data_IF_134414585264
#
_entry.id   IF_134414585264
#
_cell.length_a   1.000
_cell.length_b   1.000
_cell.length_c   1.000
_cell.angle_alpha   90.00
_cell.angle_beta   90.00
_cell.angle_gamma   90.00
#
_symmetry.space_group_name_H-M   'P 1'
#
loop_
_entity.id
_entity.type
_entity.pdbx_description
1 polymer ?
#
# COMPACT_ATOMS: atom_id res chain seq x y z
N UNK A 1 4.84 18.12 15.69
CA UNK A 1 3.88 16.83 14.93
C UNK A 1 3.25 16.32 15.41
N UNK A 2 2.80 16.29 16.82
CA UNK A 2 1.59 15.72 17.56
C UNK A 2 0.30 16.33 17.21
N UNK A 3 0.55 17.71 17.06
CA UNK A 3 -0.97 19.09 17.16
C UNK A 3 -0.97 18.49 15.47
N UNK A 4 -0.28 18.30 14.63
CA UNK A 4 -0.29 18.30 13.29
C UNK A 4 -0.91 16.78 13.16
N UNK A 5 -0.50 16.02 13.93
CA UNK A 5 -1.04 14.78 13.94
C UNK A 5 -2.67 14.48 14.58
N UNK A 6 -2.86 15.32 15.60
CA UNK A 6 -3.87 15.57 15.89
C UNK A 6 -5.32 15.96 14.51
N UNK A 7 -4.48 16.70 14.12
CA UNK A 7 -5.28 17.65 12.77
C UNK A 7 -5.71 16.31 12.15
N UNK A 8 -5.22 15.70 11.43
CA UNK A 8 -5.05 14.98 10.91
C UNK A 8 -6.12 13.48 11.01
N UNK A 9 -5.65 13.27 12.24
CA UNK A 9 -6.48 12.11 12.49
C UNK A 9 -8.04 12.44 12.65
N UNK A 10 -8.18 13.53 12.96
CA UNK A 10 -9.85 14.02 13.19
C UNK A 10 -10.49 14.35 11.92
N UNK A 11 -9.82 14.10 10.38
CA UNK A 11 -10.47 14.32 9.67
C UNK A 11 -10.33 12.58 9.03
N UNK A 12 -11.99 12.24 8.84
CA UNK A 12 -11.93 11.14 8.19
C UNK A 12 -11.60 11.17 6.74
N UNK A 13 -10.93 10.41 6.54
CA UNK A 13 -10.26 9.91 5.09
C UNK A 13 -10.45 8.26 4.64
N UNK A 14 -11.49 7.88 3.91
CA UNK A 14 -11.96 6.60 3.83
C UNK A 14 -10.98 6.64 2.60
N UNK A 15 -10.81 5.73 1.87
CA UNK A 15 -10.14 5.41 0.36
C UNK A 15 -11.37 5.97 -0.71
N UNK A 16 -12.75 5.75 -0.25
CA UNK A 16 -13.58 6.09 -0.94
C UNK A 16 -14.55 7.52 -0.99
N UNK A 17 -13.66 8.18 0.10
CA UNK A 17 -14.22 9.70 0.30
C UNK A 17 -13.22 10.51 0.15
N UNK A 18 -13.75 11.09 -1.26
CA UNK A 18 -12.82 11.66 -2.02
C UNK A 18 -12.10 13.19 -1.30
N UNK A 19 -13.80 13.83 -0.36
CA UNK A 19 -13.26 15.04 0.05
C UNK A 19 -13.24 15.13 1.50
N UNK A 20 -12.77 13.76 2.01
CA UNK A 20 -12.15 13.50 3.04
C UNK A 20 -10.38 13.72 2.90
N UNK A 21 -9.62 12.87 1.71
CA UNK A 21 -8.86 12.61 1.15
C UNK A 21 -7.69 13.71 0.76
N UNK A 22 -8.62 14.68 0.23
CA UNK A 22 -8.79 16.33 -0.23
C UNK A 22 -8.67 16.85 0.66
N UNK A 23 -9.10 16.79 2.16
CA UNK A 23 -9.24 17.40 3.40
C UNK A 23 -7.57 17.45 4.10
N UNK A 24 -7.36 16.01 4.29
CA UNK A 24 -6.24 15.98 4.49
C UNK A 24 -5.04 16.52 3.74
N UNK A 25 -5.15 16.45 2.07
CA UNK A 25 -4.01 16.89 1.42
C UNK A 25 -4.32 18.30 1.47
N UNK A 26 -5.41 19.13 2.04
CA UNK A 26 -5.21 20.57 1.82
C UNK A 26 -4.30 20.99 3.35
N UNK A 27 -5.11 19.88 4.90
CA UNK A 27 -4.01 20.14 5.92
C UNK A 27 -2.61 20.41 5.29
N UNK A 28 -2.42 19.36 4.86
CA UNK A 28 -0.92 19.29 4.32
C UNK A 28 -0.06 20.46 3.39
N UNK A 29 -0.85 20.49 2.24
CA UNK A 29 -0.69 21.44 1.47
C UNK A 29 -0.47 22.86 2.80
N UNK A 30 -1.45 23.58 3.46
CA UNK A 30 -1.24 25.01 4.31
C UNK A 30 -0.08 25.29 5.25
N UNK A 31 0.71 23.44 5.65
CA UNK A 31 2.06 23.10 6.06
C UNK A 31 2.94 23.86 5.38
N UNK A 32 2.93 23.03 4.44
CA UNK A 32 4.09 22.82 3.30
C UNK A 32 4.43 24.52 2.64
N UNK A 33 3.07 24.90 2.39
CA UNK A 33 3.40 26.36 1.52
C UNK A 33 3.69 27.15 3.19
N UNK A 34 3.55 27.04 4.14
CA UNK A 34 3.58 27.73 5.54
C UNK A 34 5.01 27.93 5.63
N UNK A 35 5.72 26.91 4.98
CA UNK A 35 6.86 26.43 5.19
C UNK A 35 8.05 26.88 4.09
N UNK A 36 7.36 27.41 3.02
CA UNK A 36 7.91 27.85 1.79
C UNK A 36 8.21 27.24 0.74
N UNK A 37 7.59 25.55 0.98
CA UNK A 37 7.92 24.48 0.07
C UNK A 37 6.65 24.72 -1.12
N UNK A 38 7.42 24.45 -2.65
CA UNK A 38 6.38 24.44 -3.68
C UNK A 38 5.68 23.00 -3.45
N UNK A 39 4.27 23.80 -3.44
CA UNK A 39 3.72 22.06 -3.12
C UNK A 39 2.34 22.09 -3.75
N UNK A 40 1.67 20.69 -4.71
CA UNK A 40 0.14 20.93 -5.26
C UNK A 40 -0.84 19.58 -4.87
N UNK A 41 -1.44 20.05 -5.09
CA UNK A 41 -2.84 18.38 -4.76
C UNK A 41 -3.20 18.54 -6.28
N UNK A 42 -3.00 17.11 -7.21
CA UNK A 42 -3.30 17.18 -8.43
C UNK A 42 -4.52 15.81 -8.27
N UNK A 43 -5.74 16.63 -8.43
CA UNK A 43 -6.74 15.99 -7.37
C UNK A 43 -8.23 15.04 -8.74
N UNK A 44 -6.85 15.12 -9.91
CA UNK A 44 -8.11 14.56 -11.07
C UNK A 44 -7.01 13.78 -12.03
N UNK A 45 -7.60 12.40 -12.40
CA UNK A 45 -7.60 11.46 -12.88
C UNK A 45 -6.52 10.87 -14.07
N UNK A 46 -5.89 11.85 -14.75
CA UNK A 46 -4.58 11.15 -15.38
C UNK A 46 -3.54 10.76 -15.01
N UNK A 47 -2.89 11.30 -14.23
CA UNK A 47 -1.68 11.28 -13.19
C UNK A 47 -1.66 10.74 -11.79
N UNK A 48 -3.14 10.26 -11.79
CA UNK A 48 -3.32 9.54 -10.36
C UNK A 48 -3.57 11.25 -9.56
N UNK A 49 -4.37 10.45 -8.09
CA UNK A 49 -4.37 11.52 -7.35
C UNK A 49 -3.60 11.36 -6.30
N UNK A 50 -2.77 12.62 -6.04
CA UNK A 50 -1.52 12.67 -5.27
C UNK A 50 -1.58 14.48 -5.03
N UNK A 51 -0.80 14.60 -3.99
CA UNK A 51 -0.40 15.60 -3.16
C UNK A 51 1.62 15.52 -3.60
N UNK A 52 1.87 16.80 -4.37
CA UNK A 52 3.25 16.66 -4.70
C UNK A 52 4.39 17.74 -3.67
N UNK A 53 5.19 17.63 -3.35
CA UNK A 53 6.08 18.68 -2.80
C UNK A 53 7.44 18.75 -3.03
N UNK A 54 8.04 19.90 -3.31
CA UNK A 54 9.42 19.80 -3.74
C UNK A 54 10.06 20.66 -3.16
N UNK A 55 11.41 20.11 -2.58
CA UNK A 55 12.58 20.76 -1.82
C UNK A 55 13.46 21.50 -2.98
N UNK A 56 13.74 22.11 -3.46
CA UNK A 56 15.16 22.32 -4.78
C UNK A 56 16.69 21.80 -3.94
N UNK A 57 17.19 20.93 -4.77
CA UNK A 57 18.26 21.04 -4.68
C UNK A 57 19.48 21.93 -5.44
N UNK A 58 20.42 22.35 -5.47
CA UNK A 58 21.71 22.68 -5.64
C UNK A 58 21.71 22.32 -7.32
N UNK A 59 21.32 20.77 -7.59
CA UNK A 59 21.00 20.26 -8.83
C UNK A 59 20.12 19.69 -9.35
N UNK A 60 19.20 20.81 -9.81
CA UNK A 60 17.42 20.55 -10.34
C UNK A 60 17.04 19.13 -10.99
N UNK A 61 18.37 18.90 -12.00
CA UNK A 61 18.32 18.00 -12.53
C UNK A 61 19.13 16.73 -12.22
N UNK A 62 19.90 16.48 -11.21
CA UNK A 62 19.62 15.24 -10.67
C UNK A 62 18.72 14.23 -9.88
N UNK A 63 18.94 13.38 -9.99
CA UNK A 63 17.96 12.06 -9.32
C UNK A 63 17.72 12.77 -7.92
N UNK A 64 16.19 12.70 -7.78
CA UNK A 64 15.95 12.90 -6.49
C UNK A 64 15.57 11.81 -5.47
N UNK A 65 15.51 12.16 -4.53
CA UNK A 65 15.19 11.18 -3.07
C UNK A 65 13.82 11.66 -2.84
N UNK A 66 12.68 10.47 -2.93
CA UNK A 66 11.19 10.42 -2.71
C UNK A 66 10.99 9.85 -1.83
N UNK A 67 9.64 11.01 -0.80
CA UNK A 67 9.41 10.43 0.40
C UNK A 67 8.31 10.09 -0.11
N UNK A 68 7.31 9.09 0.29
CA UNK A 68 5.65 8.99 -0.10
C UNK A 68 4.81 8.36 0.77
N UNK A 69 4.03 7.95 0.90
CA UNK A 69 2.98 7.88 1.82
C UNK A 69 1.67 8.05 1.21
N UNK A 70 0.52 7.76 1.38
CA UNK A 70 -1.02 7.86 1.28
C UNK A 70 -1.80 8.19 2.26
N UNK A 71 -2.62 9.18 2.04
CA UNK A 71 -3.72 9.98 2.43
C UNK A 71 -5.04 9.00 3.05
N UNK A 72 -5.62 8.08 2.54
CA UNK A 72 -6.06 7.65 2.78
C UNK A 72 -6.52 6.49 3.84
N UNK A 73 -7.32 5.83 4.15
CA UNK A 73 -7.81 4.67 5.06
C UNK A 73 -8.45 3.79 5.03
N UNK A 74 -8.59 2.65 5.37
CA UNK A 74 -9.92 1.65 5.52
C UNK A 74 -10.89 2.28 6.72
N UNK A 75 -11.25 3.26 7.67
CA UNK A 75 -12.37 3.76 8.62
C UNK A 75 -13.15 3.92 7.41
N UNK A 76 -14.52 3.52 7.76
CA UNK A 76 -15.77 4.62 7.19
C UNK A 76 -15.47 5.87 7.37
N UNK A 77 -16.21 6.74 6.76
CA UNK A 77 -17.01 8.42 7.02
C UNK A 77 -17.65 8.19 8.13
N UNK A 78 -17.50 8.87 9.09
CA UNK A 78 -18.16 9.09 10.23
C UNK A 78 -17.61 8.60 11.48
N UNK A 79 -16.45 8.13 11.45
CA UNK A 79 -15.39 7.31 12.39
C UNK A 79 -15.06 8.37 13.41
N UNK A 80 -14.05 9.39 12.74
CA UNK A 80 -13.80 10.52 13.62
C UNK A 80 -14.58 10.70 14.63
N UNK A 81 -15.88 11.15 14.65
CA UNK A 81 -17.04 11.60 15.06
C UNK A 81 -17.26 10.52 16.81
N UNK A 82 -17.07 9.15 16.41
CA UNK A 82 -17.13 8.02 17.24
C UNK A 82 -15.93 7.92 18.11
N UNK A 83 -14.35 8.08 17.09
CA UNK A 83 -13.23 7.71 18.11
C UNK A 83 -12.24 9.00 17.55
N UNK A 84 -12.37 10.12 17.76
CA UNK A 84 -11.75 11.25 17.91
C UNK A 84 -10.47 11.31 18.37
N UNK A 85 -9.18 11.95 18.06
CA UNK A 85 -7.75 11.91 18.39
C UNK A 85 -7.78 11.73 19.88
N UNK A 86 -7.37 11.32 20.96
CA UNK A 86 -6.70 11.24 22.09
C UNK A 86 -5.33 10.69 22.18
N UNK A 87 -5.33 11.04 23.36
CA UNK A 87 -3.87 10.65 23.93
C UNK A 87 -3.63 10.04 25.34
N UNK A 88 -3.06 8.70 25.40
CA UNK A 88 -3.03 7.83 26.60
C UNK A 88 -1.86 7.24 26.88
N UNK A 89 -1.13 6.96 28.14
CA UNK A 89 -0.17 6.17 28.00
C UNK A 89 1.08 6.99 27.13
N UNK A 90 1.38 7.53 26.25
CA UNK A 90 2.43 8.37 25.46
C UNK A 90 1.94 7.55 23.92
N UNK A 91 0.74 7.27 23.79
CA UNK A 91 0.11 6.80 22.80
C UNK A 91 -0.77 7.71 22.17
N UNK A 92 -0.88 8.03 21.00
CA UNK A 92 -1.93 8.53 20.33
C UNK A 92 -2.59 7.58 19.39
N UNK A 93 -3.89 7.69 19.44
CA UNK A 93 -5.49 6.83 19.06
C UNK A 93 -6.19 7.65 17.81
N UNK A 94 -6.80 6.46 17.24
CA UNK A 94 -7.62 7.44 16.29
C UNK A 94 -8.22 7.02 14.58
N UNK A 95 -8.52 7.31 13.91
CA UNK A 95 -8.70 6.08 12.38
C UNK A 95 -7.41 6.79 11.81
N UNK A 96 -6.73 6.01 11.55
CA UNK A 96 -5.61 5.96 10.57
C UNK A 96 -4.68 6.54 11.48
N UNK A 97 -4.22 6.68 12.38
CA UNK A 97 -3.37 7.17 13.49
C UNK A 97 -1.57 6.63 12.81
N UNK A 98 -1.42 5.00 12.53
CA UNK A 98 -0.49 4.80 13.10
C UNK A 98 -0.42 4.41 11.07
N UNK A 99 -1.52 4.27 10.32
CA UNK A 99 -1.47 3.80 8.93
C UNK A 99 -2.20 4.74 8.29
N UNK A 100 -1.98 5.70 7.46
CA UNK A 100 -0.20 5.99 8.10
C UNK A 100 -0.23 7.49 7.91
N UNK A 101 -1.16 8.21 9.15
CA UNK A 101 -1.39 10.30 9.42
C UNK A 101 0.15 10.27 9.81
N UNK A 102 0.91 9.47 10.85
CA UNK A 102 1.70 9.58 11.89
C UNK A 102 2.96 9.55 10.59
N UNK A 103 3.06 9.03 9.96
CA UNK A 103 4.37 8.92 8.88
C UNK A 103 4.20 10.30 7.98
N UNK A 104 2.86 10.44 7.31
CA UNK A 104 2.78 11.68 6.51
C UNK A 104 3.50 13.31 7.46
N UNK A 105 2.55 13.09 8.52
CA UNK A 105 3.06 14.32 9.88
C UNK A 105 4.79 14.14 9.23
N UNK A 106 5.27 12.92 9.63
CA UNK A 106 6.93 12.70 9.64
C UNK A 106 7.71 13.43 8.48
N UNK A 107 6.98 12.97 7.49
CA UNK A 107 7.48 13.48 6.12
C UNK A 107 7.40 14.65 5.79
N UNK A 108 6.42 15.13 6.11
CA UNK A 108 6.07 16.94 5.77
C UNK A 108 7.18 17.42 6.69
N UNK A 109 7.22 16.94 8.29
CA UNK A 109 8.66 17.57 8.72
C UNK A 109 9.55 17.36 8.57
N UNK A 110 10.47 16.50 7.94
CA UNK A 110 11.52 16.53 6.71
C UNK A 110 11.65 17.05 5.60
N UNK A 111 10.29 17.25 5.16
CA UNK A 111 10.63 18.43 4.29
C UNK A 111 10.94 19.97 4.93
N UNK A 112 10.09 20.61 5.61
CA UNK A 112 10.12 21.59 6.26
C UNK A 112 11.60 21.72 6.72
N UNK A 113 11.92 20.79 7.41
CA UNK A 113 13.72 20.72 8.15
C UNK A 113 14.75 21.08 6.68
N UNK A 114 14.22 20.36 6.11
CA UNK A 114 14.82 20.10 4.48
C UNK A 114 14.84 21.72 4.04
N UNK A 115 13.64 22.44 3.97
CA UNK A 115 13.68 23.48 3.37
C UNK A 115 14.65 24.98 4.02
N UNK A 116 14.63 24.62 4.90
CA UNK A 116 15.44 25.77 5.93
C UNK A 116 17.39 24.97 6.05
N UNK A 117 17.31 24.20 5.32
CA UNK A 117 18.90 23.98 5.65
C UNK A 117 19.32 24.36 3.83
N UNK A 118 20.75 24.29 3.97
CA UNK A 118 21.34 24.52 2.69
C UNK A 118 21.16 23.47 1.51
N UNK A 119 20.84 23.58 0.13
CA UNK A 119 20.44 22.84 -0.67
C UNK A 119 21.20 21.71 -0.72
N UNK A 120 20.67 21.09 -0.76
CA UNK A 120 21.37 19.57 -1.24
C UNK A 120 21.68 19.05 -2.42
N UNK A 121 22.54 18.63 -3.25
CA UNK A 121 23.42 18.44 -4.15
C UNK A 121 21.86 17.62 -5.31
N UNK A 122 20.86 17.22 -4.60
CA UNK A 122 19.40 16.90 -5.08
C UNK A 122 18.33 17.10 -4.95
N UNK A 123 17.70 17.29 -5.62
CA UNK A 123 15.93 17.67 -4.94
C UNK A 123 15.22 16.35 -4.24
N UNK A 124 14.54 16.74 -2.96
CA UNK A 124 13.91 15.91 -2.55
C UNK A 124 12.37 16.24 -2.78
N UNK A 125 11.57 15.00 -3.44
CA UNK A 125 10.07 14.90 -3.62
C UNK A 125 9.18 14.35 -2.59
N UNK A 126 8.22 15.07 -1.92
CA UNK A 126 7.53 14.67 -1.58
C UNK A 126 5.77 14.18 -2.54
N UNK A 127 5.64 12.81 -1.83
CA UNK A 127 4.05 12.51 -3.78
C UNK A 127 3.47 11.40 -2.20
N UNK A 128 1.97 12.10 -1.90
CA UNK A 128 1.11 11.75 -1.05
C UNK A 128 -0.10 10.68 -2.12
N UNK A 129 -0.18 9.56 -1.85
CA UNK A 129 -1.61 8.79 -2.88
C UNK A 129 -2.72 9.09 -2.52
N UNK A 130 -3.83 8.97 -2.50
CA UNK A 130 -4.94 8.72 -1.23
C UNK A 130 -6.07 7.50 -2.36
N UNK A 131 -5.48 6.22 -2.42
CA UNK A 131 -6.18 4.70 -2.74
C UNK A 131 -5.53 3.70 -2.40
N UNK A 132 -4.30 3.68 -1.52
CA UNK A 132 -3.41 2.68 -1.02
C UNK A 132 -4.44 1.49 -0.72
N UNK A 133 -5.08 1.67 -0.01
CA UNK A 133 -5.77 0.68 0.92
C UNK A 133 -6.97 0.10 0.21
N UNK A 134 -7.09 0.71 -1.30
CA UNK A 134 -7.84 -0.05 -2.16
C UNK A 134 -6.67 -0.63 -3.46
N UNK A 135 -6.17 -0.52 -3.10
CA UNK A 135 -4.74 -1.21 -4.38
C UNK A 135 -4.34 0.18 -5.22
N UNK A 136 -4.06 1.29 -4.92
CA UNK A 136 -3.18 2.03 -5.42
C UNK A 136 -3.55 1.75 -7.05
N UNK A 137 -4.94 2.15 -7.76
CA UNK A 137 -4.71 2.17 -8.96
C UNK A 137 -4.62 3.43 -10.00
N UNK A 138 -4.61 4.24 -9.01
CA UNK A 138 -4.31 5.66 -9.39
C UNK A 138 -3.12 6.25 -8.82
N UNK A 139 -2.69 6.14 -7.81
CA UNK A 139 -1.54 6.28 -7.29
C UNK A 139 -0.17 5.42 -7.57
N UNK A 140 -0.38 4.39 -7.60
CA UNK A 140 0.94 3.68 -8.69
C UNK A 140 1.20 4.58 -10.06
N UNK A 141 0.31 5.21 -10.79
CA UNK A 141 0.45 6.14 -11.79
C UNK A 141 1.27 7.57 -11.84
N UNK A 142 0.92 8.20 -10.48
CA UNK A 142 1.38 9.08 -9.94
C UNK A 142 2.94 8.79 -8.96
N UNK A 143 2.78 7.54 -8.76
CA UNK A 143 4.26 6.79 -7.88
C UNK A 143 5.08 6.51 -9.58
N UNK A 144 4.71 5.77 -10.41
CA UNK A 144 5.73 5.33 -11.02
C UNK A 144 6.20 6.69 -12.74
N UNK A 145 5.49 7.54 -12.03
CA UNK A 145 5.49 8.89 -12.93
C UNK A 145 6.97 9.87 -12.13
N UNK A 146 6.67 9.83 -10.97
CA UNK A 146 7.55 10.13 -10.28
C UNK A 146 9.08 9.73 -9.63
N UNK A 147 8.62 8.59 -9.56
CA UNK A 147 10.16 7.76 -9.09
C UNK A 147 11.01 7.34 -10.25
N UNK A 148 10.11 7.28 -11.40
CA UNK A 148 11.55 7.13 -12.43
C UNK A 148 12.66 7.53 -12.32
N UNK A 149 13.57 6.67 -12.41
CA UNK A 149 15.27 7.79 -12.07
C UNK A 149 15.81 8.46 -10.72
N UNK A 150 14.46 7.87 -9.43
CA UNK A 150 15.08 8.66 -8.32
C UNK A 150 15.91 8.11 -7.99
N UNK A 151 16.89 8.42 -6.87
CA UNK A 151 18.14 7.79 -6.32
C UNK A 151 18.04 6.77 -5.38
N UNK A 152 16.55 6.74 -4.71
CA UNK A 152 15.91 6.34 -3.21
C UNK A 152 14.81 6.77 -2.84
N UNK A 153 14.00 5.40 -2.20
CA UNK A 153 12.76 5.90 -1.94
C UNK A 153 12.58 5.56 -0.99
N UNK A 154 11.71 6.53 0.30
CA UNK A 154 11.30 6.37 1.75
C UNK A 154 9.56 6.35 1.72
N UNK A 155 8.93 5.55 2.08
CA UNK A 155 7.64 5.06 2.27
C UNK A 155 7.41 4.77 3.93
N UNK A 156 6.88 6.09 4.19
CA UNK A 156 6.55 6.30 6.13
C UNK A 156 5.16 5.26 6.32
N UNK A 157 5.16 4.01 5.63
CA UNK A 157 4.57 3.10 6.40
C UNK A 157 4.65 2.92 8.07
N UNK A 158 4.26 2.87 8.77
CA UNK A 158 3.98 2.72 10.34
C UNK A 158 5.69 1.39 10.55
N UNK A 159 6.20 2.10 11.46
CA UNK A 159 7.15 1.37 12.20
C UNK A 159 6.55 -0.06 12.98
N UNK A 160 7.50 -1.21 12.56
CA UNK A 160 6.90 -1.94 13.14
C UNK A 160 6.86 -1.95 15.06
N UNK A 161 6.15 -2.64 15.45
CA UNK A 161 6.06 -2.90 16.98
C UNK A 161 6.96 -3.11 17.53
N UNK A 162 8.22 -3.66 16.97
CA UNK A 162 9.96 -4.08 17.59
C UNK A 162 10.56 -2.59 17.47
N UNK A 163 10.41 -1.94 16.63
CA UNK A 163 10.95 -0.46 16.64
C UNK A 163 11.65 -1.01 15.13
N UNK A 164 11.32 -1.91 14.20
CA UNK A 164 11.85 -1.59 13.28
C UNK A 164 11.62 -1.51 12.42
N UNK A 165 12.11 -1.28 11.12
CA UNK A 165 11.83 -1.20 9.97
C UNK A 165 11.37 -2.22 8.85
N UNK A 166 10.78 -1.78 7.76
CA UNK A 166 10.46 -3.33 6.70
C UNK A 166 11.62 -2.94 5.73
N UNK A 167 11.80 -4.00 5.56
CA UNK A 167 12.99 -4.27 4.40
C UNK A 167 12.67 -5.25 3.04
N UNK A 168 11.64 -5.82 3.43
CA UNK A 168 10.68 -6.85 2.79
C UNK A 168 9.53 -6.93 2.56
N UNK A 169 8.56 -7.19 1.56
CA UNK A 169 7.44 -7.10 1.49
C UNK A 169 6.42 -8.29 0.62
N UNK A 170 5.69 -8.74 0.58
CA UNK A 170 5.41 -9.53 -0.37
C UNK A 170 4.39 -8.61 -0.84
N UNK A 171 4.44 -8.82 -2.30
CA UNK A 171 3.03 -8.62 -3.26
C UNK A 171 2.29 -8.97 -3.21
N UNK A 172 1.36 -8.79 -4.00
CA UNK A 172 -0.34 -9.34 -3.86
C UNK A 172 -1.07 -9.04 -4.85
N UNK A 173 -1.80 -9.35 -5.13
CA UNK A 173 -3.05 -9.15 -5.98
C UNK A 173 -4.52 -9.95 -5.62
N UNK A 174 -5.56 -9.09 -6.30
CA UNK A 174 -6.70 -9.95 -6.31
C UNK A 174 -7.38 -10.08 -7.58
N UNK A 175 -7.84 -11.09 -7.82
CA UNK A 175 -8.64 -11.65 -9.17
C UNK A 175 -10.36 -11.86 -8.43
N UNK A 176 -10.60 -11.36 -9.81
CA UNK A 176 -12.23 -11.88 -10.03
C UNK A 176 -12.30 -13.21 -11.00
N UNK A 177 -12.89 -13.74 -10.06
CA UNK A 177 -13.35 -14.88 -11.49
C UNK A 177 -14.41 -15.39 -11.51
N UNK A 178 -15.71 -14.89 -12.90
CA UNK A 178 -16.95 -15.19 -13.39
C UNK A 178 -16.82 -16.31 -14.21
N UNK A 179 -18.03 -17.58 -13.80
CA UNK A 179 -18.38 -18.29 -14.80
C UNK A 179 -19.77 -18.79 -15.07
N UNK A 180 -20.00 -18.59 -16.37
CA UNK A 180 -21.39 -18.88 -17.11
C UNK A 180 -20.87 -20.38 -17.39
N UNK A 181 -22.81 -21.08 -17.16
CA UNK A 181 -23.33 -21.86 -17.42
C UNK A 181 -24.46 -21.84 -18.05
N UNK A 182 -25.40 -23.01 -18.00
CA UNK A 182 -26.79 -22.97 -18.42
C UNK A 182 -27.47 -23.74 -17.60
N UNK A 183 -28.84 -23.14 -17.56
CA UNK A 183 -29.55 -23.35 -16.54
C UNK A 183 -30.43 -24.63 -16.97
N UNK A 184 -31.09 -25.87 -16.17
CA UNK A 184 -31.99 -26.29 -16.09
C UNK A 184 -32.90 -26.81 -15.29
N UNK A 185 -33.85 -27.71 -15.58
CA UNK A 185 -34.30 -28.65 -14.09
C UNK A 185 -33.80 -29.43 -13.67
N UNK A 186 -33.17 -29.46 -12.38
CA UNK A 186 -32.10 -30.41 -12.23
C UNK A 186 -32.54 -32.63 -12.21
N UNK A 187 -34.24 -31.76 -11.94
CA UNK A 187 -34.78 -33.80 -11.60
C UNK A 187 -35.53 -33.54 -13.42
N UNK A 188 -35.73 -32.91 -14.36
CA UNK A 188 -36.25 -33.23 -15.27
C UNK A 188 -35.58 -33.08 -16.80
N UNK A 189 -34.82 -32.46 -16.77
CA UNK A 189 -33.59 -31.97 -17.87
C UNK A 189 -31.96 -31.40 -17.64
N UNK A 190 -32.01 -32.01 -16.57
CA UNK A 190 -30.37 -31.98 -16.17
C UNK A 190 -29.57 -31.94 -17.46
N UNK A 191 -29.54 -33.00 -18.38
CA UNK A 191 -28.50 -33.21 -19.46
C UNK A 191 -28.68 -31.38 -20.61
N UNK A 192 -29.89 -30.85 -20.40
CA UNK A 192 -29.64 -29.63 -20.91
C UNK A 192 -29.08 -28.63 -20.49
N UNK A 193 -28.35 -29.01 -18.87
CA UNK A 193 -27.98 -27.65 -18.10
C UNK A 193 -26.53 -28.15 -18.27
N UNK A 194 -25.84 -26.62 -17.79
CA UNK A 194 -23.84 -26.69 -17.65
C UNK A 194 -23.92 -25.76 -16.52
N UNK A 195 -23.34 -27.26 -15.61
CA UNK A 195 -23.21 -26.09 -14.27
C UNK A 195 -21.99 -25.56 -13.73
N UNK A 196 -21.97 -23.88 -13.82
CA UNK A 196 -21.30 -23.11 -13.13
C UNK A 196 -20.32 -22.95 -12.13
N UNK A 197 -21.36 -23.55 -11.20
CA UNK A 197 -20.75 -23.98 -9.77
C UNK A 197 -20.11 -25.04 -9.86
N UNK A 198 -19.96 -26.13 -10.73
CA UNK A 198 -19.15 -27.29 -10.74
C UNK A 198 -17.85 -26.47 -11.42
N UNK A 199 -18.26 -26.13 -12.29
CA UNK A 199 -16.98 -25.43 -12.85
C UNK A 199 -16.09 -24.47 -12.36
N UNK A 200 -16.72 -23.38 -11.23
CA UNK A 200 -15.93 -23.04 -10.42
C UNK A 200 -15.68 -23.79 -9.23
N UNK A 201 -16.24 -24.91 -8.74
CA UNK A 201 -15.75 -25.76 -7.33
C UNK A 201 -13.98 -26.52 -8.25
N UNK A 202 -13.94 -26.90 -9.04
CA UNK A 202 -12.93 -27.28 -9.77
C UNK A 202 -11.83 -26.62 -10.20
N UNK A 203 -11.97 -25.15 -10.61
CA UNK A 203 -11.19 -24.70 -10.73
C UNK A 203 -10.45 -24.25 -9.11
N UNK A 204 -11.35 -23.59 -8.04
CA UNK A 204 -10.58 -23.38 -6.80
C UNK A 204 -10.17 -24.33 -6.26
N UNK A 205 -10.39 -25.84 -6.18
CA UNK A 205 -9.32 -26.62 -5.77
C UNK A 205 -7.77 -26.27 -6.81
N UNK A 206 -7.46 -26.59 -7.98
CA UNK A 206 -6.31 -26.22 -8.42
C UNK A 206 -6.26 -24.79 -8.47
N UNK A 207 -7.04 -23.88 -8.14
CA UNK A 207 -5.74 -22.15 -7.71
C UNK A 207 -5.59 -22.64 -5.83
N UNK A 208 -6.36 -23.16 -4.94
CA UNK A 208 -5.57 -23.40 -4.18
C UNK A 208 -4.51 -24.42 -3.59
N UNK A 209 -4.01 -25.33 -4.81
CA UNK A 209 -3.16 -26.31 -4.89
C UNK A 209 -1.47 -25.52 -5.39
N UNK A 210 -1.87 -24.29 -5.87
CA UNK A 210 -0.68 -23.05 -6.16
C UNK A 210 -0.28 -22.58 -5.07
N UNK A 211 -0.89 -23.05 -3.71
CA UNK A 211 0.06 -22.09 -2.37
C UNK A 211 1.22 -23.16 -2.07
N UNK A 212 2.41 -22.68 -2.13
CA UNK A 212 3.69 -22.76 -1.68
C UNK A 212 4.20 -21.98 -0.34
N UNK A 213 3.95 -22.79 0.94
CA UNK A 213 4.55 -21.81 2.06
C UNK A 213 6.02 -21.73 2.08
N UNK A 214 6.90 -22.51 1.57
CA UNK A 214 8.34 -22.57 1.65
C UNK A 214 9.00 -21.95 1.03
N UNK A 215 7.77 -21.25 -0.97
CA UNK A 215 8.40 -20.50 -1.53
C UNK A 215 7.75 -19.10 -0.94
N UNK A 216 6.72 -18.84 0.53
CA UNK A 216 6.07 -17.37 0.37
C UNK A 216 5.37 -17.19 -0.26
N UNK A 217 4.69 -18.47 -1.14
CA UNK A 217 3.12 -18.05 -2.22
C UNK A 217 2.19 -18.47 -1.57
N UNK A 218 1.13 -17.87 -1.29
CA UNK A 218 -0.57 -17.94 -0.96
C UNK A 218 -1.54 -17.66 -1.86
N UNK A 219 -2.36 -18.93 -1.84
CA UNK A 219 -3.79 -18.58 -2.85
C UNK A 219 -4.80 -18.74 -1.95
N UNK A 220 -5.67 -17.94 -2.15
CA UNK A 220 -6.69 -17.82 -1.00
C UNK A 220 -8.49 -17.32 -1.98
N UNK A 221 -8.89 -17.82 -2.57
CA UNK A 221 -10.41 -17.76 -2.89
C UNK A 221 -10.99 -17.86 -1.16
N UNK A 222 -11.47 -16.69 -1.05
CA UNK A 222 -11.78 -15.97 0.03
C UNK A 222 -13.40 -15.82 -0.13
N UNK A 223 -14.21 -15.55 -1.02
CA UNK A 223 -15.51 -15.24 -1.57
C UNK A 223 -16.13 -16.38 -2.73
N UNK A 224 -17.05 -16.69 -2.39
CA UNK A 224 -17.38 -17.74 -3.51
C UNK A 224 -19.19 -17.52 -3.33
N UNK A 225 -19.74 -17.24 -4.81
CA UNK A 225 -21.40 -17.56 -4.70
C UNK A 225 -21.32 -17.80 -6.18
N UNK A 226 -22.97 -18.35 -6.48
CA UNK A 226 -23.80 -18.73 -7.55
C UNK A 226 -24.73 -20.05 -7.44
N UNK A 227 -25.76 -19.78 -8.23
CA UNK A 227 -26.56 -20.76 -8.75
C UNK A 227 -27.97 -19.65 -8.48
N UNK A 228 -29.17 -20.01 -8.34
CA UNK A 228 -30.62 -19.37 -8.22
C UNK A 228 -31.16 -20.19 -7.19
N UNK A 229 -31.37 -21.85 -7.25
CA UNK A 229 -32.09 -22.87 -6.48
C UNK A 229 -31.26 -23.93 -6.42
N UNK A 230 -31.60 -24.71 -5.63
CA UNK A 230 -30.84 -26.18 -4.96
C UNK A 230 -31.49 -27.05 -6.06
N UNK A 231 -33.00 -26.75 -6.85
CA UNK A 231 -33.37 -27.71 -8.23
C UNK A 231 -32.80 -27.14 -9.43
N UNK A 232 -31.94 -26.09 -9.44
CA UNK A 232 -31.36 -25.40 -11.18
C UNK A 232 -30.54 -25.54 -11.33
N UNK A 233 -29.53 -26.38 -12.47
CA UNK A 233 -28.61 -26.57 -12.52
C UNK A 233 -27.86 -24.99 -12.59
N UNK A 234 -27.07 -24.59 -11.82
CA UNK A 234 -26.66 -23.18 -11.93
C UNK A 234 -25.81 -22.78 -13.33
N UNK A 235 -26.32 -21.30 -13.58
CA UNK A 235 -26.11 -21.16 -14.50
C UNK A 235 -24.82 -19.74 -14.52
N UNK A 236 -24.82 -19.24 -13.38
CA UNK A 236 -23.51 -18.61 -13.05
C UNK A 236 -23.35 -19.02 -11.64
N UNK A 237 -21.81 -18.32 -11.65
CA UNK A 237 -20.87 -18.83 -10.57
C UNK A 237 -19.89 -17.74 -10.34
N UNK A 238 -19.95 -17.21 -9.43
CA UNK A 238 -18.23 -16.42 -9.13
C UNK A 238 -17.29 -16.37 -8.13
N UNK A 239 -16.16 -15.90 -8.02
CA UNK A 239 -15.56 -15.81 -6.65
C UNK A 239 -14.40 -15.24 -6.85
N UNK A 240 -13.75 -14.77 -5.68
CA UNK A 240 -12.82 -13.78 -5.82
C UNK A 240 -11.49 -14.21 -5.36
N UNK A 241 -10.21 -14.44 -5.80
CA UNK A 241 -8.76 -15.46 -5.20
C UNK A 241 -8.11 -13.79 -5.01
N UNK A 242 -7.71 -13.94 -3.61
CA UNK A 242 -6.37 -13.40 -3.34
C UNK A 242 -4.97 -14.23 -3.39
N UNK A 243 -4.25 -13.38 -4.01
CA UNK A 243 -2.76 -14.02 -3.78
C UNK A 243 -1.76 -13.53 -3.20
N UNK A 244 -0.74 -13.94 -2.88
CA UNK A 244 0.95 -13.40 -2.23
C UNK A 244 1.74 -14.11 -2.92
N UNK A 245 2.86 -13.34 -3.50
CA UNK A 245 4.34 -13.45 -3.71
C UNK A 245 5.60 -12.98 -3.20
N UNK A 246 6.62 -13.36 -3.28
CA UNK A 246 7.82 -12.67 -2.43
C UNK A 246 8.81 -11.98 -3.54
N UNK A 247 8.21 -12.32 -5.12
CA UNK A 247 9.37 -11.86 -6.18
C UNK A 247 8.35 -11.04 -7.48
N UNK A 248 9.11 -10.46 -8.34
CA UNK A 248 8.23 -10.26 -9.84
C UNK A 248 8.28 -11.39 -10.22
N UNK A 249 9.61 -12.13 -10.26
CA UNK A 249 9.62 -14.02 -11.18
C UNK A 249 8.63 -14.80 -10.60
N UNK A 250 8.40 -14.83 -9.07
CA UNK A 250 7.02 -15.58 -8.75
C UNK A 250 5.84 -15.20 -9.48
N UNK A 251 5.71 -13.72 -9.31
CA UNK A 251 4.38 -12.84 -9.80
C UNK A 251 4.12 -13.24 -11.08
N UNK A 252 4.77 -13.40 -11.87
CA UNK A 252 4.73 -13.81 -13.23
C UNK A 252 4.28 -15.10 -13.40
N UNK A 253 4.87 -16.24 -13.04
CA UNK A 253 4.55 -17.47 -12.87
C UNK A 253 3.51 -18.19 -12.56
N UNK A 254 3.36 -17.18 -11.36
CA UNK A 254 1.61 -17.64 -10.64
C UNK A 254 0.87 -16.97 -11.45
N UNK A 255 0.70 -15.55 -12.04
CA UNK A 255 -0.27 -15.13 -13.10
C UNK A 255 -0.51 -15.80 -13.94
N UNK A 256 0.73 -16.70 -14.63
CA UNK A 256 0.54 -17.66 -15.86
C UNK A 256 -0.37 -18.90 -15.21
N UNK A 257 -0.04 -19.26 -14.05
CA UNK A 257 -0.80 -20.73 -13.88
C UNK A 257 -1.99 -20.31 -13.17
N UNK A 258 -2.28 -18.82 -12.99
CA UNK A 258 -4.27 -18.79 -12.44
C UNK A 258 -4.46 -18.47 -13.55
N UNK A 259 -4.29 -17.96 -14.93
CA UNK A 259 -4.91 -17.85 -16.24
C UNK A 259 -4.93 -18.84 -16.95
N UNK A 260 -3.69 -20.07 -16.80
CA UNK A 260 -4.25 -21.35 -17.26
C UNK A 260 -5.07 -22.51 -16.79
N UNK A 261 -5.26 -22.24 -15.19
CA UNK A 261 -6.19 -22.82 -14.63
C UNK A 261 -7.54 -22.41 -15.20
N UNK A 262 -7.83 -20.96 -14.82
CA UNK A 262 -9.30 -20.20 -15.31
C UNK A 262 -9.92 -20.37 -16.46
N UNK A 263 -8.69 -20.60 -17.69
CA UNK A 263 -9.09 -20.35 -19.04
C UNK A 263 -9.19 -22.16 -19.45
N UNK A 264 -8.62 -22.74 -19.06
CA UNK A 264 -8.81 -24.32 -18.87
C UNK A 264 -10.48 -24.56 -18.88
N UNK A 265 -10.53 -25.64 -20.02
CA UNK A 265 -12.14 -26.02 -19.90
C UNK A 265 -12.65 -26.92 -18.89
N UNK A 266 -13.89 -26.27 -18.68
CA UNK A 266 -14.70 -26.92 -17.41
C UNK A 266 -15.98 -27.77 -17.60
N UNK A 267 -16.86 -27.86 -17.18
CA UNK A 267 -17.87 -28.31 -17.79
C UNK A 267 -18.34 -27.94 -19.16
N UNK A 268 -18.75 -28.89 -20.29
CA UNK A 268 -18.86 -28.64 -21.34
C UNK A 268 -19.85 -27.52 -21.49
N UNK A 269 -20.00 -26.18 -21.91
CA UNK A 269 -20.95 -25.77 -22.35
C UNK A 269 -20.86 -24.17 -21.32
N UNK A 270 -20.04 -24.61 -20.35
CA UNK A 270 -19.36 -23.11 -19.73
C UNK A 270 -18.25 -22.47 -20.14
N UNK A 271 -18.03 -21.17 -19.78
CA UNK A 271 -16.91 -20.41 -19.71
C UNK A 271 -16.74 -19.66 -18.35
N UNK A 272 -15.39 -19.78 -18.46
CA UNK A 272 -14.79 -18.69 -17.31
C UNK A 272 -14.26 -17.39 -17.92
N UNK A 273 -14.38 -16.21 -17.27
CA UNK A 273 -13.09 -15.05 -17.38
C UNK A 273 -12.48 -14.81 -16.29
N UNK A 274 -11.34 -14.24 -16.45
CA UNK A 274 -10.43 -14.22 -15.14
C UNK A 274 -9.92 -12.26 -14.96
N UNK A 275 -10.53 -11.25 -14.24
CA UNK A 275 -10.12 -9.73 -14.34
C UNK A 275 -9.21 -9.31 -13.04
N UNK A 276 -8.34 -9.22 -13.14
CA UNK A 276 -7.42 -8.49 -12.08
C UNK A 276 -8.04 -7.38 -11.81
N UNK A 277 -8.43 -7.32 -10.37
CA UNK A 277 -8.86 -5.85 -9.80
C UNK A 277 -8.25 -5.23 -9.18
N UNK A 278 -7.24 -5.72 -8.33
CA UNK A 278 -6.04 -5.49 -7.85
C UNK A 278 -4.68 -5.99 -7.67
N UNK A 279 -3.55 -5.08 -7.98
CA UNK A 279 -2.13 -5.37 -7.06
C UNK A 279 -1.11 -4.54 -6.82
N UNK A 280 -0.13 -5.07 -5.83
CA UNK A 280 0.88 -4.75 -5.10
C UNK A 280 1.66 -5.34 -5.53
N UNK A 281 3.26 -4.60 -6.40
CA UNK A 281 4.33 -5.57 -6.59
C UNK A 281 5.16 -5.42 -5.36
N UNK A 282 5.99 -6.61 -5.20
CA UNK A 282 6.92 -7.14 -3.81
C UNK A 282 7.81 -5.81 -4.05
N UNK A 283 8.02 -5.65 -2.19
CA UNK A 283 9.49 -4.77 -2.19
C UNK A 283 10.62 -6.33 -1.79
N UNK A 284 11.43 -6.53 -2.73
CA UNK A 284 12.65 -7.51 -2.53
C UNK A 284 14.03 -6.88 -1.69
N UNK A 285 13.98 -7.68 -0.82
CA UNK A 285 15.55 -7.00 0.17
C UNK A 285 16.59 -6.34 -0.70
N UNK A 286 17.24 -6.93 -1.75
CA UNK A 286 17.93 -6.22 -2.33
C UNK A 286 17.83 -4.69 -2.81
N UNK A 287 16.46 -4.60 -2.69
CA UNK A 287 16.19 -3.31 -2.94
C UNK A 287 16.16 -1.74 -1.80
N UNK A 288 16.43 -2.81 -0.49
CA UNK A 288 15.90 -2.06 0.59
C UNK A 288 17.21 -1.86 1.35
N UNK A 289 18.52 -3.04 0.89
CA UNK A 289 19.61 -3.39 2.17
C UNK A 289 20.39 -2.14 2.29
N UNK A 290 21.22 -1.35 1.45
CA UNK A 290 21.48 -0.06 1.86
C UNK A 290 21.13 1.08 2.27
N UNK A 291 19.89 1.27 1.75
CA UNK A 291 19.34 2.21 2.42
C UNK A 291 19.16 1.50 4.34
N UNK A 292 18.80 0.56 4.50
CA UNK A 292 19.01 0.09 5.83
C UNK A 292 20.43 0.25 6.83
N UNK A 293 21.20 0.05 6.00
CA UNK A 293 22.40 0.35 6.65
C UNK A 293 22.71 1.55 6.98
N UNK A 294 22.31 2.54 6.14
CA UNK A 294 22.82 4.12 6.57
C UNK A 294 21.44 4.72 7.41
N UNK A 295 20.20 3.87 7.12
CA UNK A 295 18.87 4.62 8.45
C UNK A 295 19.64 3.72 9.83
N UNK A 296 20.43 2.83 9.88
CA UNK A 296 20.97 2.15 11.15
C UNK A 296 22.05 3.35 11.33
N UNK A 297 22.89 3.59 11.21
CA UNK A 297 23.96 4.34 11.31
C UNK A 297 23.63 6.04 11.86
N UNK A 298 22.19 6.65 11.06
CA UNK A 298 21.15 7.83 11.53
C UNK A 298 20.83 7.17 12.89
N UNK A 299 19.89 6.55 12.89
CA UNK A 299 19.05 5.81 14.10
C UNK A 299 20.45 5.99 15.23
N UNK A 300 21.20 5.12 15.16
CA UNK A 300 22.62 4.99 16.29
C UNK A 300 23.02 6.37 16.65
N UNK A 301 22.94 7.12 15.87
CA UNK A 301 23.43 9.18 15.94
C UNK A 301 22.31 9.46 16.72
N UNK A 302 21.08 9.27 16.31
CA UNK A 302 19.73 9.42 17.36
C UNK A 302 19.49 9.02 18.79
N UNK A 303 20.38 8.29 18.85
CA UNK A 303 20.28 7.15 20.07
C UNK A 303 18.93 5.96 20.34
N UNK A 304 18.68 5.50 19.00
CA UNK A 304 18.31 4.19 18.71
C UNK A 304 18.81 2.76 18.65
N UNK A 305 18.24 1.89 18.47
CA UNK A 305 18.47 0.86 17.81
C UNK A 305 17.37 0.39 16.84
N UNK A 306 17.96 -0.10 15.39
CA UNK A 306 16.77 -0.62 14.14
C UNK A 306 17.05 -1.85 13.67
N UNK A 307 16.42 -2.64 13.19
CA UNK A 307 16.98 -3.67 12.22
C UNK A 307 15.81 -3.97 11.12
N UNK A 308 16.12 -4.64 10.09
CA UNK A 308 15.12 -4.59 8.93
C UNK A 308 14.14 -6.18 8.95
N UNK A 309 12.83 -6.35 9.40
CA UNK A 309 12.08 -6.88 9.12
C UNK A 309 11.55 -7.23 7.52
N UNK A 310 10.87 -8.85 7.43
CA UNK A 310 10.16 -9.31 6.82
C UNK A 310 8.69 -8.97 7.25
N UNK A 311 7.76 -8.68 6.48
CA UNK A 311 6.16 -8.53 6.71
C UNK A 311 5.51 -9.07 5.08
N UNK A 312 4.02 -9.63 5.50
CA UNK A 312 3.38 -10.65 4.50
C UNK A 312 2.12 -9.50 3.92
N UNK A 313 2.48 -8.22 4.52
CA UNK A 313 1.13 -6.85 4.20
C UNK A 313 2.20 -6.39 2.89
N UNK A 314 1.47 -5.91 1.79
CA UNK A 314 1.81 -5.19 0.95
C UNK A 314 1.78 -3.34 1.12
N UNK A 315 2.62 -2.94 0.40
CA UNK A 315 2.08 -1.13 -0.04
C UNK A 315 2.95 -0.72 -0.98
N UNK A 316 2.86 0.20 -0.94
CA UNK A 316 2.93 1.30 -2.40
C UNK A 316 5.08 0.97 -2.65
N UNK A 317 5.20 0.80 -1.44
CA UNK A 317 7.06 0.65 -1.38
C UNK A 317 7.27 -0.32 -3.03
N UNK A 318 6.79 -1.63 -3.22
CA UNK A 318 6.89 -2.31 -4.18
C UNK A 318 6.87 -2.08 -5.40
N UNK A 319 6.27 -0.52 -6.15
CA UNK A 319 6.30 0.04 -6.75
C UNK A 319 7.83 0.36 -7.00
N UNK A 320 7.87 0.89 -6.34
CA UNK A 320 9.53 2.28 -6.46
C UNK A 320 10.38 1.02 -6.68
N UNK A 321 10.20 0.20 -5.86
CA UNK A 321 11.32 -1.05 -6.37
C UNK A 321 11.53 -1.89 -7.50
N UNK A 322 10.23 -2.03 -7.78
CA UNK A 322 10.46 -2.67 -9.43
C UNK A 322 10.53 -2.14 -10.37
N UNK A 323 10.88 -0.26 -10.06
CA UNK A 323 11.84 0.46 -10.98
C UNK A 323 13.09 0.03 -10.95
N UNK A 324 13.21 -0.52 -9.64
CA UNK A 324 15.35 -0.90 -9.80
C UNK A 324 15.53 0.48 -8.45
N UNK A 325 14.61 1.17 -7.91
CA UNK A 325 15.18 2.03 -6.84
C UNK A 325 14.73 1.78 -5.81
N UNK A 326 16.50 1.96 -5.10
CA UNK A 326 16.39 1.69 -3.74
C UNK A 326 15.60 2.85 -2.68
N UNK A 327 14.87 1.21 -2.23
CA UNK A 327 13.63 1.26 -1.22
C UNK A 327 13.71 1.06 0.01
N UNK A 328 13.26 2.38 1.00
CA UNK A 328 12.68 1.72 2.30
C UNK A 328 11.89 2.04 2.89
N UNK A 329 10.92 0.74 3.37
CA UNK A 329 9.45 1.30 3.92
C UNK A 329 9.66 1.06 5.35
N UNK A 330 8.16 1.53 6.55
CA UNK A 330 8.45 1.62 7.33
C UNK A 330 9.00 2.38 8.35
N UNK A 331 9.35 3.82 7.78
CA UNK A 331 10.18 4.69 8.30
C UNK A 331 9.62 5.70 8.89
N UNK A 332 7.90 5.27 8.99
CA UNK A 332 6.78 6.41 9.99
C UNK A 332 6.96 5.97 11.30
N UNK A 333 6.39 6.53 12.36
CA UNK A 333 6.84 6.20 13.50
C UNK A 333 6.06 4.78 13.88
N UNK A 334 6.48 4.36 15.12
CA UNK A 334 6.10 3.17 15.44
C UNK A 334 4.88 2.84 15.81
N UNK A 335 4.25 1.95 15.18
CA UNK A 335 2.14 2.02 15.65
C UNK A 335 2.21 0.29 15.81
N UNK A 336 0.90 0.13 15.88
CA UNK A 336 0.49 -0.99 15.50
C UNK A 336 -1.11 -1.22 15.90
N UNK A 337 -1.43 -2.24 15.84
CA UNK A 337 -3.17 -2.28 15.34
C UNK A 337 -3.60 -1.92 14.27
N UNK A 338 -3.37 -1.36 12.87
CA UNK A 338 -3.52 -1.09 11.77
C UNK A 338 -5.11 -1.65 12.06
N UNK A 339 -5.83 -0.50 11.10
CA UNK A 339 -7.07 -1.61 10.43
C UNK A 339 -8.52 -1.68 11.89
N UNK A 340 -7.94 -1.16 12.92
CA UNK A 340 -8.83 -1.85 14.12
C UNK A 340 -9.28 -0.51 15.22
N UNK A 341 -10.25 -0.52 16.03
CA UNK A 341 -10.41 0.37 16.85
C UNK A 341 -9.54 0.48 17.78
N UNK A 342 -8.25 -0.42 17.84
CA UNK A 342 -7.32 -0.59 19.01
C UNK A 342 -5.96 0.04 18.24
N UNK A 343 -6.15 0.91 17.13
CA UNK A 343 -5.32 1.68 16.24
C UNK A 343 -4.27 2.71 17.21
N UNK A 344 -2.91 2.55 17.09
CA UNK A 344 -2.02 3.70 17.80
C UNK A 344 -0.86 4.16 17.01
N UNK A 345 -0.18 4.96 17.79
CA UNK A 345 1.13 5.21 17.16
C UNK A 345 2.33 5.50 18.39
N UNK A 346 3.02 5.51 18.90
CA UNK A 346 4.02 5.86 20.03
C UNK A 346 4.22 6.65 19.66
N UNK A 347 4.02 8.28 20.70
CA UNK A 347 4.40 9.20 20.28
C UNK A 347 5.59 9.78 20.42
N UNK A 348 6.32 9.25 21.17
CA UNK A 348 7.90 9.20 21.25
C UNK A 348 9.06 9.23 20.23
N UNK A 349 8.07 8.45 19.12
CA UNK A 349 9.22 7.81 18.26
C UNK A 349 9.07 8.79 17.00
N UNK A 350 8.11 9.46 17.05
CA UNK A 350 7.74 10.44 15.88
C UNK A 350 9.07 11.32 15.47
N UNK A 351 9.42 11.75 16.89
CA UNK A 351 11.25 12.60 16.64
C UNK A 351 11.77 12.05 15.98
N UNK A 352 13.05 11.02 16.93
CA UNK A 352 13.81 10.39 16.98
C UNK A 352 13.72 9.68 14.99
N UNK A 353 12.87 9.24 15.01
CA UNK A 353 12.32 8.97 13.81
C UNK A 353 12.38 9.24 12.49
N UNK A 354 12.08 11.10 12.79
CA UNK A 354 12.00 11.85 11.60
C UNK A 354 13.96 12.12 11.42
N UNK A 355 14.07 12.71 12.83
CA UNK A 355 15.56 13.12 12.87
C UNK A 355 16.40 11.62 12.20
N UNK A 356 16.31 10.16 12.10
CA UNK A 356 16.92 9.13 11.27
C UNK A 356 16.63 9.35 9.81
N UNK A 357 15.59 9.48 9.56
CA UNK A 357 15.31 9.71 8.26
C UNK A 357 15.86 11.15 7.62
N UNK A 358 16.11 12.17 8.43
CA UNK A 358 16.38 13.43 7.91
C UNK A 358 17.86 13.18 7.58
N UNK A 359 19.00 12.08 8.94
CA UNK A 359 20.13 11.80 8.52
C UNK A 359 20.52 11.16 7.47
N UNK A 360 19.92 10.48 6.94
CA UNK A 360 20.28 9.22 5.82
C UNK A 360 19.47 9.93 4.78
N UNK A 361 18.90 11.06 4.74
CA UNK A 361 18.85 11.62 3.17
C UNK A 361 20.19 12.68 3.27
N UNK A 362 20.59 13.01 4.25
CA UNK A 362 21.72 13.91 3.94
C UNK A 362 22.86 12.98 4.04
N UNK A 363 23.02 11.72 4.69
CA UNK A 363 24.24 10.43 3.97
C UNK A 363 24.05 10.35 2.44
N UNK A 364 23.06 10.89 1.83
CA UNK A 364 23.07 10.62 0.37
C UNK A 364 23.84 11.39 -0.20
N UNK A 365 23.77 12.54 0.71
CA UNK A 365 24.50 13.64 -0.07
C UNK A 365 26.28 13.96 -0.28
N UNK A 366 26.85 12.86 0.41
CA UNK A 366 28.20 12.98 0.63
C UNK A 366 28.65 11.28 0.36
#
# INVERSE_FOLDING_TARGET
MQAALATLVDIDSNSHDKAGTDRVAQAMLGWLHAAGIDAEHRGEASDGDALLARVPGAQPSAAPVLLMGHRDTVFPTGTVAQRPWRVDGGRGYGPGVSDMKSGLVLQCFVLMALQRMPPLPFPVLGLFTADEEIGSLRGRIAIEAHARGARAAFNAEPGRVSGNLVVERKGGATFKIDVTGHAAHAGVNHADGASAIETLARKVQALHALTDYAAGITTNVGLISGGMSSNTVAPAAQAQLDVRFCTLAQRDTLFAHIRAIVEAPGVHRTSATLTQASEFLPLERRWSEDLMQRYCLSAERVGFGVDGEFTGGCSDAGFTASLGIPTLCGVGPVGGKAHTDGEYCLLDTMVPRAQALLGTILGLAG
#
